data_IF_798722944259
#
_entry.id   IF_798722944259
#
_cell.length_a   1.000
_cell.length_b   1.000
_cell.length_c   1.000
_cell.angle_alpha   90.00
_cell.angle_beta   90.00
_cell.angle_gamma   90.00
#
_symmetry.space_group_name_H-M   'P 1'
#
loop_
_entity.id
_entity.type
_entity.pdbx_description
1 polymer ?
#
# COMPACT_ATOMS: atom_id res chain seq x y z
N UNK A 1 18.01 -48.50 -36.06
CA UNK A 1 16.77 -48.01 -35.45
C UNK A 1 16.59 -47.52 -34.56
N UNK A 2 16.39 -45.82 -34.83
CA UNK A 2 16.39 -44.84 -33.48
C UNK A 2 14.98 -44.28 -34.03
N UNK A 3 14.72 -44.46 -32.10
CA UNK A 3 12.94 -43.38 -32.02
C UNK A 3 13.50 -42.35 -32.30
N UNK A 4 12.64 -41.63 -33.13
CA UNK A 4 12.46 -40.34 -33.22
C UNK A 4 11.56 -39.79 -32.14
N UNK A 5 12.29 -39.35 -30.73
CA UNK A 5 11.18 -38.39 -30.23
C UNK A 5 11.40 -38.33 -28.63
N UNK A 6 11.94 -39.11 -28.03
CA UNK A 6 12.64 -39.01 -26.44
C UNK A 6 13.35 -37.87 -26.31
N UNK A 7 12.65 -37.23 -25.44
CA UNK A 7 13.64 -35.67 -25.48
C UNK A 7 14.07 -36.18 -24.49
N UNK A 8 16.06 -36.71 -24.73
CA UNK A 8 17.31 -36.30 -23.72
C UNK A 8 17.75 -34.88 -23.41
N UNK A 9 17.45 -34.51 -22.20
CA UNK A 9 18.12 -32.99 -22.34
C UNK A 9 17.43 -32.35 -20.74
N UNK A 10 18.30 -33.21 -19.98
CA UNK A 10 18.43 -32.78 -18.36
C UNK A 10 19.49 -31.37 -18.54
N UNK A 11 18.85 -30.51 -18.19
CA UNK A 11 20.00 -29.55 -18.05
C UNK A 11 19.84 -27.70 -18.59
N UNK A 12 19.01 -27.53 -18.96
CA UNK A 12 18.43 -26.41 -19.21
C UNK A 12 17.01 -25.83 -18.51
N UNK A 13 16.90 -24.63 -18.21
CA UNK A 13 15.71 -24.12 -17.38
C UNK A 13 14.90 -24.17 -18.58
N UNK A 14 13.57 -24.29 -18.59
CA UNK A 14 12.68 -24.53 -19.44
C UNK A 14 12.24 -23.09 -19.89
N UNK A 15 11.82 -23.17 -21.46
CA UNK A 15 11.91 -21.86 -21.76
C UNK A 15 10.36 -21.32 -21.72
N UNK A 16 10.22 -20.15 -21.06
CA UNK A 16 8.87 -19.57 -20.85
C UNK A 16 8.41 -19.00 -22.08
N UNK A 17 7.89 -20.28 -23.29
CA UNK A 17 7.46 -20.02 -24.07
C UNK A 17 6.25 -21.07 -24.94
N UNK A 18 4.77 -20.52 -24.77
CA UNK A 18 3.96 -20.95 -25.24
C UNK A 18 3.51 -22.32 -25.22
N UNK A 19 3.60 -23.66 -25.00
CA UNK A 19 3.57 -24.89 -25.21
C UNK A 19 2.61 -25.11 -24.16
N UNK A 20 3.27 -24.81 -22.85
CA UNK A 20 2.49 -25.06 -21.99
C UNK A 20 0.69 -24.08 -21.61
N UNK A 21 -0.11 -23.79 -22.46
CA UNK A 21 -0.88 -22.94 -22.43
C UNK A 21 -1.93 -23.79 -23.00
N UNK A 22 -2.86 -25.03 -22.68
CA UNK A 22 -3.95 -25.77 -23.40
C UNK A 22 -4.29 -26.74 -22.15
N UNK A 23 -4.29 -26.33 -20.88
CA UNK A 23 -4.70 -27.10 -19.52
C UNK A 23 -4.27 -26.67 -18.49
N UNK A 24 -5.14 -25.51 -18.37
CA UNK A 24 -5.11 -25.12 -16.79
C UNK A 24 -6.12 -24.02 -16.96
N UNK A 25 -7.32 -23.80 -16.50
CA UNK A 25 -8.05 -22.37 -16.33
C UNK A 25 -7.34 -21.05 -15.30
N UNK A 26 -6.06 -21.10 -15.30
CA UNK A 26 -5.71 -20.08 -14.34
C UNK A 26 -5.72 -18.74 -14.61
N UNK A 27 -6.57 -18.28 -15.56
CA UNK A 27 -6.43 -16.70 -15.66
C UNK A 27 -7.52 -16.20 -14.57
N UNK A 28 -7.99 -16.85 -14.06
CA UNK A 28 -8.39 -16.42 -12.37
C UNK A 28 -6.97 -16.16 -11.37
N UNK A 29 -6.41 -17.13 -11.30
CA UNK A 29 -5.17 -16.82 -10.69
C UNK A 29 -4.50 -15.58 -11.22
N UNK A 30 -4.39 -15.69 -12.67
CA UNK A 30 -3.40 -14.49 -12.90
C UNK A 30 -3.75 -13.56 -12.71
N UNK A 31 -5.20 -13.16 -12.51
CA UNK A 31 -6.30 -11.91 -12.41
C UNK A 31 -6.30 -11.46 -10.89
N UNK A 32 -6.05 -12.62 -10.24
CA UNK A 32 -5.67 -12.47 -8.59
C UNK A 32 -4.48 -12.22 -8.38
N UNK A 33 -3.28 -12.65 -8.62
CA UNK A 33 -2.26 -12.46 -8.71
C UNK A 33 -1.90 -10.60 -8.90
N UNK A 34 -2.11 -10.57 -10.03
CA UNK A 34 -2.23 -9.10 -10.54
C UNK A 34 -2.91 -8.00 -9.77
N UNK A 35 -4.66 -8.33 -9.24
CA UNK A 35 -4.82 -7.62 -8.35
C UNK A 35 -4.39 -7.21 -6.91
N UNK A 36 -3.95 -8.53 -6.00
CA UNK A 36 -2.77 -8.85 -5.38
C UNK A 36 -2.02 -7.70 -5.30
N UNK A 37 -1.03 -7.64 -6.58
CA UNK A 37 0.29 -6.75 -6.29
C UNK A 37 -0.66 -5.47 -6.57
N UNK A 38 -1.28 -5.02 -7.25
CA UNK A 38 -2.01 -3.88 -6.89
C UNK A 38 -2.57 -2.78 -5.92
N UNK A 39 -3.21 -3.78 -5.39
CA UNK A 39 -3.57 -3.44 -3.91
C UNK A 39 -2.07 -3.22 -2.90
N UNK A 40 -1.32 -4.43 -3.23
CA UNK A 40 0.02 -4.24 -2.53
C UNK A 40 0.75 -2.76 -2.60
N UNK A 41 0.99 -2.86 -4.12
CA UNK A 41 1.68 -1.69 -4.76
C UNK A 41 1.09 -0.43 -4.21
N UNK A 42 -0.13 -0.17 -4.03
CA UNK A 42 -1.27 1.11 -3.22
C UNK A 42 -1.01 1.63 -2.11
N UNK A 43 -1.04 -0.07 -1.35
CA UNK A 43 -1.01 -0.19 0.05
C UNK A 43 0.43 0.41 0.31
N UNK A 44 1.47 0.09 -0.46
CA UNK A 44 3.02 0.12 0.12
C UNK A 44 3.32 1.89 -0.06
N UNK A 45 2.71 2.55 -1.43
CA UNK A 45 2.75 3.52 -1.57
C UNK A 45 2.19 4.81 -0.45
N UNK A 46 0.99 4.15 -0.01
CA UNK A 46 0.28 4.86 1.50
C UNK A 46 0.66 4.65 2.63
N UNK A 47 1.42 3.57 2.76
CA UNK A 47 2.08 2.93 4.08
C UNK A 47 3.76 3.61 4.22
N UNK A 48 4.00 4.23 3.17
CA UNK A 48 5.43 4.58 3.10
C UNK A 48 5.27 6.13 3.44
N UNK A 49 4.20 6.98 2.88
CA UNK A 49 3.92 8.70 3.17
C UNK A 49 3.13 8.74 4.33
N UNK A 50 2.69 7.91 4.88
CA UNK A 50 2.62 7.46 6.42
C UNK A 50 3.53 7.63 7.23
N UNK A 51 4.61 6.47 7.44
CA UNK A 51 5.87 5.90 8.04
C UNK A 51 6.78 7.59 7.90
N UNK A 52 6.68 7.86 6.91
CA UNK A 52 7.63 9.79 6.63
C UNK A 52 6.69 10.60 7.05
N UNK A 53 5.21 10.40 7.51
CA UNK A 53 5.10 11.67 8.61
C UNK A 53 5.36 11.67 9.63
N UNK A 54 5.24 10.11 10.18
CA UNK A 54 5.83 10.25 11.47
C UNK A 54 7.51 10.16 11.62
N UNK A 55 8.06 9.82 10.65
CA UNK A 55 9.34 10.23 10.87
C UNK A 55 10.13 11.90 11.11
N UNK A 56 9.08 12.87 10.41
CA UNK A 56 8.92 13.92 9.86
C UNK A 56 8.88 14.39 11.37
N UNK A 57 7.89 14.04 12.09
CA UNK A 57 7.61 14.54 13.65
C UNK A 57 8.38 14.21 14.66
N UNK A 58 9.64 13.08 14.41
CA UNK A 58 10.31 12.84 15.42
C UNK A 58 11.64 13.69 15.02
N UNK A 59 12.28 13.91 13.72
CA UNK A 59 13.13 14.60 13.15
C UNK A 59 12.83 16.39 13.44
N UNK A 60 11.70 16.71 13.63
CA UNK A 60 11.25 17.62 14.24
C UNK A 60 11.51 18.06 15.69
N UNK A 61 11.03 16.95 16.55
CA UNK A 61 11.64 16.81 17.81
C UNK A 61 13.23 16.55 18.41
N UNK A 62 13.45 15.90 17.38
CA UNK A 62 15.42 16.08 17.71
C UNK A 62 15.97 17.42 17.33
N UNK A 63 15.12 18.05 16.27
CA UNK A 63 15.77 19.64 15.82
C UNK A 63 15.79 20.50 17.10
N UNK A 64 14.48 20.56 17.34
CA UNK A 64 13.90 21.04 19.25
C UNK A 64 14.45 20.94 20.37
N UNK A 65 15.38 20.20 20.23
CA UNK A 65 16.31 19.08 21.90
C UNK A 65 15.04 19.01 22.82
N UNK A 66 13.52 18.36 22.16
CA UNK A 66 12.54 17.59 22.94
C UNK A 66 12.32 16.61 23.08
N UNK A 67 12.41 15.34 24.18
CA UNK A 67 11.20 14.19 23.82
C UNK A 67 10.10 14.64 23.02
N UNK A 68 9.95 13.87 21.77
CA UNK A 68 9.07 13.69 20.70
C UNK A 68 8.33 12.31 21.02
N UNK A 69 6.88 12.88 20.59
CA UNK A 69 6.23 11.67 20.87
C UNK A 69 6.14 9.98 21.05
N UNK A 70 6.28 9.96 22.38
CA UNK A 70 6.30 8.73 23.21
C UNK A 70 5.32 8.93 24.23
N UNK A 71 4.28 9.29 23.79
CA UNK A 71 2.50 9.26 24.91
C UNK A 71 1.71 8.14 23.96
N UNK A 72 2.07 7.62 23.10
CA UNK A 72 0.92 6.77 22.08
C UNK A 72 1.12 5.08 22.75
N UNK A 73 1.15 4.84 24.24
CA UNK A 73 1.63 3.10 24.45
C UNK A 73 -0.34 3.07 24.23
N UNK A 74 -0.41 1.78 23.32
CA UNK A 74 -1.30 0.50 23.61
C UNK A 74 -0.95 -0.78 23.81
N UNK A 75 -1.69 -1.01 24.97
CA UNK A 75 -1.46 -2.17 25.37
C UNK A 75 0.14 -2.64 26.41
N UNK A 76 0.87 -1.52 26.62
CA UNK A 76 2.31 -1.76 26.99
C UNK A 76 3.51 -1.85 25.87
N UNK A 77 2.62 -1.51 24.53
CA UNK A 77 3.96 -2.48 23.59
C UNK A 77 3.82 -0.84 23.21
N UNK A 78 5.40 -0.18 23.93
CA UNK A 78 5.79 1.02 23.09
C UNK A 78 6.18 0.84 21.58
N UNK A 79 5.58 0.77 20.84
CA UNK A 79 6.15 0.55 19.86
C UNK A 79 6.95 2.01 18.94
N UNK A 80 7.21 2.62 19.11
CA UNK A 80 7.92 4.11 19.62
C UNK A 80 6.91 5.01 18.57
N UNK A 81 5.61 4.53 19.12
CA UNK A 81 4.03 5.76 18.38
C UNK A 81 3.68 5.11 16.88
N UNK A 82 4.11 4.07 16.14
CA UNK A 82 3.46 3.95 15.26
C UNK A 82 2.40 3.90 15.14
N UNK A 83 1.48 3.65 15.89
CA UNK A 83 -0.17 3.54 16.78
C UNK A 83 -0.59 5.27 15.91
N UNK A 84 0.02 6.36 15.71
CA UNK A 84 -0.30 7.48 15.67
C UNK A 84 -0.77 7.52 14.20
N UNK A 85 -0.05 6.87 13.15
CA UNK A 85 -0.64 6.65 11.78
C UNK A 85 -1.99 5.97 12.05
N UNK A 86 -3.08 5.71 12.87
CA UNK A 86 -4.06 4.70 12.49
C UNK A 86 -4.98 5.83 13.37
N UNK A 87 -4.18 6.83 14.54
CA UNK A 87 -5.11 7.29 15.74
C UNK A 87 -5.10 8.85 14.45
N UNK A 88 -4.53 9.33 13.65
CA UNK A 88 -4.69 10.04 12.49
C UNK A 88 -5.56 9.87 11.51
N UNK A 89 -5.94 9.04 11.00
CA UNK A 89 -6.42 8.58 9.94
C UNK A 89 -8.09 8.59 10.44
N UNK A 90 -8.10 8.07 11.70
CA UNK A 90 -9.65 7.51 12.19
C UNK A 90 -9.46 9.11 12.87
N UNK A 91 -8.82 10.27 13.32
CA UNK A 91 -9.11 11.40 13.92
C UNK A 91 -10.00 12.33 12.37
N UNK A 92 -9.52 12.14 11.54
CA UNK A 92 -9.81 12.74 10.05
C UNK A 92 -10.95 12.20 9.87
N UNK A 93 -11.27 11.14 9.66
CA UNK A 93 -12.77 10.46 9.56
C UNK A 93 -13.23 10.70 10.46
N UNK A 94 -13.31 10.78 11.47
CA UNK A 94 -14.30 11.40 12.85
C UNK A 94 -14.57 12.82 13.44
N UNK A 95 -13.43 13.60 11.86
CA UNK A 95 -13.72 14.93 12.48
C UNK A 95 -14.94 15.57 11.37
N UNK A 96 -15.48 16.64 11.72
CA UNK A 96 -17.01 17.21 11.22
C UNK A 96 -16.51 17.80 10.06
N UNK A 97 -16.85 17.86 9.06
CA UNK A 97 -16.48 18.41 7.96
C UNK A 97 -17.40 19.75 7.77
N UNK A 98 -16.63 20.97 7.90
CA UNK A 98 -16.95 21.92 8.05
C UNK A 98 -17.31 22.68 6.73
N UNK A 99 -18.41 22.82 6.14
CA UNK A 99 -18.86 23.87 4.92
C UNK A 99 -18.53 25.31 5.36
N UNK A 100 -18.25 26.26 4.50
CA UNK A 100 -18.02 27.44 4.67
C UNK A 100 -19.40 27.70 4.56
N UNK A 101 -20.28 28.73 5.34
CA UNK A 101 -21.82 28.90 5.06
C UNK A 101 -22.18 29.82 3.95
N UNK A 102 -21.22 30.38 2.93
CA UNK A 102 -21.18 30.91 1.66
C UNK A 102 -20.77 29.84 0.52
N UNK A 103 -20.20 29.03 0.83
CA UNK A 103 -19.71 28.32 -0.03
C UNK A 103 -20.64 27.14 -1.00
N UNK A 104 -20.16 27.29 -2.09
CA UNK A 104 -21.32 26.46 -2.84
C UNK A 104 -20.74 25.06 -2.85
N UNK A 105 -22.02 24.29 -1.97
CA UNK A 105 -21.39 22.62 -1.15
C UNK A 105 -20.68 21.59 -2.50
N UNK A 106 -21.17 21.30 -3.64
CA UNK A 106 -21.27 20.41 -4.45
C UNK A 106 -19.65 20.72 -4.96
N UNK A 107 -18.68 22.15 -4.84
CA UNK A 107 -17.29 22.32 -5.44
C UNK A 107 -16.22 22.12 -4.06
N UNK A 108 -17.21 22.44 -3.27
CA UNK A 108 -16.14 22.32 -1.87
C UNK A 108 -16.13 20.62 -1.50
N UNK A 109 -17.01 19.76 -1.76
CA UNK A 109 -16.81 18.31 -1.90
C UNK A 109 -15.60 17.47 -2.99
N UNK A 110 -16.02 18.46 -3.98
CA UNK A 110 -15.14 17.79 -6.03
C UNK A 110 -13.77 18.54 -5.57
N UNK A 111 -13.29 19.53 -4.77
CA UNK A 111 -12.05 20.11 -4.97
C UNK A 111 -10.65 18.96 -4.68
N UNK A 112 -11.09 18.07 -3.15
CA UNK A 112 -10.10 17.50 -2.29
C UNK A 112 -10.44 15.45 -4.32
N UNK A 113 -11.43 15.51 -4.45
CA UNK A 113 -11.36 14.67 -5.16
C UNK A 113 -10.53 14.96 -6.54
N UNK A 114 -10.39 16.00 -7.43
CA UNK A 114 -9.53 16.63 -8.04
C UNK A 114 -7.99 16.95 -7.79
N UNK A 115 -7.91 16.79 -6.88
CA UNK A 115 -6.46 17.09 -6.27
C UNK A 115 -5.77 15.74 -6.41
N UNK A 116 -6.56 14.81 -5.90
CA UNK A 116 -5.70 13.20 -5.69
C UNK A 116 -6.30 12.20 -6.66
N UNK A 117 -6.87 13.01 -8.10
CA UNK A 117 -7.30 12.05 -9.01
C UNK A 117 -6.41 12.19 -10.36
#
# INVERSE_FOLDING_TARGET
>A
MRDPGSPAGLGGRPPVTCAAWLAEPCWIVDVLWSAVKVIAAINFGLGLAAFLSWVERKQSAVLQDRIGANRADIFGFRLIGLFHIFSDAIKLLTKEDFIPPKGMRPWHDLAPAISLG
#
